data_IF_665584427975
#
_entry.id   IF_665584427975
#
_cell.length_a   1.000
_cell.length_b   1.000
_cell.length_c   1.000
_cell.angle_alpha   90.00
_cell.angle_beta   90.00
_cell.angle_gamma   90.00
#
_symmetry.space_group_name_H-M   'P 1'
#
loop_
_entity.id
_entity.type
_entity.pdbx_description
1 polymer ?
#
# COMPACT_ATOMS: atom_id res chain seq x y z
N UNK A 1 15.77 16.21 -46.91
CA UNK A 1 17.50 16.63 -46.97
C UNK A 1 16.91 16.48 -44.94
N UNK A 2 18.25 15.88 -44.59
CA UNK A 2 18.40 15.62 -43.02
C UNK A 2 18.57 16.39 -42.43
N UNK A 3 18.04 17.01 -41.25
CA UNK A 3 18.30 18.00 -40.01
C UNK A 3 19.07 17.16 -39.19
N UNK A 4 20.46 17.67 -39.75
CA UNK A 4 21.92 17.05 -38.97
C UNK A 4 22.02 18.22 -38.32
N UNK A 5 22.62 18.22 -37.14
CA UNK A 5 23.26 19.41 -36.35
C UNK A 5 22.47 20.35 -35.87
N UNK A 6 21.83 19.93 -34.96
CA UNK A 6 21.44 20.79 -33.57
C UNK A 6 21.87 20.50 -32.22
N UNK A 7 23.08 19.83 -32.58
CA UNK A 7 24.55 19.01 -31.28
C UNK A 7 24.96 20.50 -30.43
N UNK A 8 25.47 21.46 -31.68
CA UNK A 8 26.21 22.71 -31.47
C UNK A 8 26.32 23.82 -31.09
N UNK A 9 24.61 23.85 -31.37
CA UNK A 9 24.16 25.35 -31.21
C UNK A 9 24.11 25.85 -29.75
N UNK A 10 25.16 26.91 -29.62
CA UNK A 10 25.45 27.11 -28.07
C UNK A 10 23.50 27.93 -27.34
N UNK A 11 23.25 27.67 -26.52
CA UNK A 11 21.99 28.03 -25.58
C UNK A 11 21.27 29.64 -26.34
N UNK A 12 22.52 30.37 -26.26
CA UNK A 12 22.21 31.76 -26.92
C UNK A 12 21.94 31.72 -28.36
N UNK A 13 22.41 30.65 -29.45
CA UNK A 13 21.85 31.23 -30.44
C UNK A 13 20.49 30.32 -30.37
N UNK A 14 20.34 29.50 -29.95
CA UNK A 14 19.05 28.73 -29.83
C UNK A 14 18.00 29.50 -29.52
N UNK A 15 18.38 30.12 -28.43
CA UNK A 15 17.74 31.28 -27.75
C UNK A 15 17.41 32.56 -29.34
N UNK A 16 18.64 33.10 -29.62
CA UNK A 16 18.18 33.87 -31.13
C UNK A 16 17.23 33.70 -32.12
N UNK A 17 17.28 32.47 -32.18
CA UNK A 17 16.52 31.45 -33.68
C UNK A 17 15.11 31.24 -33.02
N UNK A 18 14.93 31.10 -31.55
CA UNK A 18 13.37 31.08 -30.53
C UNK A 18 12.72 32.45 -30.64
N UNK A 19 14.12 33.21 -30.49
CA UNK A 19 13.04 34.86 -30.41
C UNK A 19 12.71 35.56 -31.14
N UNK A 20 13.01 34.97 -32.74
CA UNK A 20 12.74 35.47 -33.92
C UNK A 20 11.00 34.50 -34.35
N UNK A 21 10.99 33.38 -33.73
CA UNK A 21 9.38 32.37 -34.15
C UNK A 21 8.88 32.46 -32.66
N UNK A 22 8.17 33.72 -32.76
CA UNK A 22 7.23 34.11 -31.50
C UNK A 22 7.59 33.17 -30.40
N UNK A 23 7.96 33.17 -29.68
CA UNK A 23 8.86 32.77 -28.39
C UNK A 23 7.61 32.41 -27.15
N UNK A 24 6.63 33.03 -27.09
CA UNK A 24 5.40 33.31 -26.07
C UNK A 24 4.48 31.75 -26.07
N UNK A 25 4.23 31.30 -27.79
CA UNK A 25 3.88 30.26 -27.94
C UNK A 25 4.29 28.80 -27.20
N UNK A 26 5.52 28.80 -27.27
CA UNK A 26 6.66 28.28 -26.79
C UNK A 26 6.88 28.02 -25.57
N UNK A 27 7.24 28.87 -24.82
CA UNK A 27 6.73 29.35 -23.13
C UNK A 27 5.54 28.82 -22.53
N UNK A 28 4.60 29.42 -23.35
CA UNK A 28 2.85 28.72 -22.77
C UNK A 28 2.87 27.28 -22.95
N UNK A 29 3.62 26.85 -24.16
CA UNK A 29 3.52 25.00 -24.58
C UNK A 29 4.16 24.37 -23.78
N UNK A 30 5.38 24.96 -23.18
CA UNK A 30 6.33 24.51 -21.91
C UNK A 30 5.84 24.52 -20.73
N UNK A 31 5.69 25.09 -20.46
CA UNK A 31 5.17 25.51 -18.88
C UNK A 31 3.26 24.51 -18.87
N UNK A 32 2.70 24.72 -20.18
CA UNK A 32 1.44 24.10 -20.28
C UNK A 32 1.95 22.29 -20.18
N UNK A 33 3.17 22.09 -20.59
CA UNK A 33 3.37 20.62 -20.62
C UNK A 33 3.90 20.49 -19.47
N UNK A 34 4.88 21.18 -18.62
CA UNK A 34 5.47 21.00 -16.95
C UNK A 34 4.23 20.89 -16.39
N UNK A 35 3.09 22.01 -16.61
CA UNK A 35 1.81 21.66 -15.33
C UNK A 35 1.17 20.36 -15.79
N UNK A 36 1.18 19.95 -17.17
CA UNK A 36 0.13 18.72 -17.43
C UNK A 36 1.16 17.46 -16.52
N UNK A 37 2.54 17.37 -16.70
CA UNK A 37 3.00 16.48 -15.90
C UNK A 37 3.40 16.73 -15.06
N UNK A 38 3.27 17.51 -14.00
CA UNK A 38 3.24 17.61 -12.53
C UNK A 38 1.79 17.22 -12.04
N UNK A 39 0.42 17.90 -12.84
CA UNK A 39 -0.98 17.04 -12.71
C UNK A 39 -0.99 15.59 -12.69
N UNK A 40 -0.12 15.22 -13.64
CA UNK A 40 -0.67 13.66 -13.94
C UNK A 40 0.49 13.40 -12.85
N UNK A 41 1.30 13.15 -12.97
CA UNK A 41 2.08 12.95 -11.88
C UNK A 41 1.47 13.25 -10.00
N UNK A 42 1.35 13.94 -9.77
CA UNK A 42 0.11 13.82 -8.72
C UNK A 42 -1.07 13.17 -8.79
N UNK A 43 -1.74 13.15 -9.71
CA UNK A 43 -2.86 12.15 -9.68
C UNK A 43 -2.24 10.84 -10.13
N UNK A 44 -1.24 10.21 -10.46
CA UNK A 44 -0.94 8.81 -10.31
C UNK A 44 -0.24 9.02 -8.96
N UNK A 45 0.54 9.46 -8.47
CA UNK A 45 0.75 8.91 -6.80
C UNK A 45 -0.11 9.34 -5.69
N UNK A 46 -1.16 9.85 -6.09
CA UNK A 46 -2.78 9.80 -5.11
C UNK A 46 -3.03 8.60 -6.00
N UNK A 47 -3.34 7.92 -6.88
CA UNK A 47 -4.26 6.87 -7.64
C UNK A 47 -3.57 5.51 -6.62
N UNK A 48 -2.22 5.64 -6.68
CA UNK A 48 -1.28 4.87 -6.51
C UNK A 48 -1.25 4.15 -4.93
N UNK A 49 -0.88 5.77 -3.95
CA UNK A 49 -1.44 5.52 -2.99
C UNK A 49 -2.48 5.13 -2.25
N UNK A 50 -3.71 5.53 -3.00
CA UNK A 50 -4.64 4.70 -2.74
C UNK A 50 -5.14 3.44 -2.93
N UNK A 51 -4.29 2.46 -3.79
CA UNK A 51 -4.82 1.49 -4.33
C UNK A 51 -3.56 0.66 -2.97
N UNK A 52 -2.14 1.15 -2.71
CA UNK A 52 -1.40 0.71 -1.76
C UNK A 52 -2.34 0.33 -0.26
N UNK A 53 -2.81 1.57 -0.11
CA UNK A 53 -3.34 1.69 1.61
C UNK A 53 -4.45 0.70 1.56
N UNK A 54 -5.34 0.62 0.57
CA UNK A 54 -6.56 -0.62 0.26
C UNK A 54 -6.09 -1.92 0.32
N UNK A 55 -5.19 -2.60 -0.80
CA UNK A 55 -4.25 -3.83 -0.47
C UNK A 55 -4.04 -4.20 0.79
N UNK A 56 -2.97 -3.24 0.86
CA UNK A 56 -2.11 -3.51 2.37
C UNK A 56 -3.63 -3.93 3.89
N UNK A 57 -4.16 -2.56 3.86
CA UNK A 57 -5.20 -2.31 5.05
C UNK A 57 -5.97 -4.29 4.73
N UNK A 58 -6.84 -4.46 3.53
CA UNK A 58 -7.66 -5.44 3.26
C UNK A 58 -6.52 -6.62 3.36
N UNK A 59 -5.23 -6.91 3.00
CA UNK A 59 -4.66 -7.89 3.50
C UNK A 59 -3.89 -8.20 5.11
N UNK A 60 -3.85 -7.23 5.67
CA UNK A 60 -3.78 -7.14 7.44
C UNK A 60 -5.04 -7.63 8.03
N UNK A 61 -6.10 -6.84 7.68
CA UNK A 61 -7.36 -7.05 8.76
C UNK A 61 -7.89 -8.39 8.06
N UNK A 62 -7.46 -8.68 6.83
CA UNK A 62 -8.06 -10.41 6.86
C UNK A 62 -7.48 -11.66 7.50
N UNK A 63 -5.64 -10.85 7.67
CA UNK A 63 -5.02 -12.14 8.56
C UNK A 63 -4.94 -11.72 9.84
N UNK A 64 -5.01 -10.78 10.46
CA UNK A 64 -5.46 -10.11 11.89
C UNK A 64 -6.47 -11.53 12.18
N UNK A 65 -7.69 -10.95 11.22
CA UNK A 65 -8.99 -11.74 11.89
C UNK A 65 -9.15 -12.72 11.47
N UNK A 66 -8.31 -13.31 10.62
CA UNK A 66 -8.62 -14.56 10.60
C UNK A 66 -7.41 -15.82 12.06
N UNK A 67 -6.44 -14.95 12.42
CA UNK A 67 -5.56 -15.17 13.42
C UNK A 67 -6.01 -15.56 14.89
N UNK A 68 -6.67 -14.64 15.20
CA UNK A 68 -7.72 -13.94 15.67
C UNK A 68 -8.96 -14.52 16.39
N UNK A 69 -9.61 -15.06 15.09
CA UNK A 69 -11.09 -15.58 15.28
C UNK A 69 -10.89 -17.61 15.03
N UNK A 70 -9.17 -17.94 14.88
CA UNK A 70 -8.78 -19.18 14.92
C UNK A 70 -8.58 -19.19 16.65
N UNK A 71 -7.64 -18.25 17.08
CA UNK A 71 -7.58 -18.55 18.74
C UNK A 71 -8.73 -18.48 19.47
N UNK A 72 -9.80 -17.44 18.94
CA UNK A 72 -11.05 -17.33 19.95
C UNK A 72 -11.75 -18.77 20.17
N UNK A 73 -11.67 -19.38 18.82
CA UNK A 73 -12.79 -20.46 18.17
C UNK A 73 -11.96 -21.50 19.19
N UNK A 74 -10.52 -21.65 19.49
CA UNK A 74 -10.16 -22.74 20.24
C UNK A 74 -10.29 -22.63 21.61
N UNK A 75 -10.58 -21.02 22.18
CA UNK A 75 -10.55 -21.00 23.46
C UNK A 75 -11.97 -20.61 23.86
N UNK A 76 -12.62 -21.24 22.99
CA UNK A 76 -14.23 -21.27 23.19
C UNK A 76 -14.45 -22.41 23.24
N UNK A 77 -13.99 -23.36 22.35
CA UNK A 77 -14.10 -25.13 22.41
C UNK A 77 -13.55 -25.29 23.57
N UNK A 78 -12.19 -24.89 24.21
CA UNK A 78 -11.67 -25.22 25.24
C UNK A 78 -12.72 -25.07 26.87
N UNK A 79 -13.31 -23.44 27.13
CA UNK A 79 -13.90 -23.61 28.17
C UNK A 79 -15.57 -24.55 28.03
N UNK A 80 -15.99 -24.64 26.42
CA UNK A 80 -16.67 -26.08 26.53
C UNK A 80 -16.67 -27.03 26.92
N UNK A 81 -15.34 -27.58 26.55
CA UNK A 81 -14.78 -29.08 26.89
C UNK A 81 -14.82 -29.07 28.42
N UNK A 82 -13.95 -27.87 29.37
CA UNK A 82 -13.85 -27.88 30.64
C UNK A 82 -15.31 -27.95 31.27
N UNK A 83 -16.27 -27.27 30.90
CA UNK A 83 -17.71 -27.03 31.84
C UNK A 83 -18.12 -28.72 31.05
N UNK A 84 -18.02 -29.11 30.20
CA UNK A 84 -18.47 -30.53 29.81
C UNK A 84 -17.70 -31.86 31.01
N UNK A 85 -16.74 -31.46 31.38
CA UNK A 85 -15.74 -32.40 32.72
C UNK A 85 -14.86 -33.07 31.81
N UNK A 86 -14.57 -32.60 30.87
CA UNK A 86 -13.19 -32.91 29.65
C UNK A 86 -12.13 -32.08 30.73
N UNK A 87 -11.22 -33.48 31.28
CA UNK A 87 -10.06 -33.16 31.81
C UNK A 87 -9.19 -32.29 31.27
N UNK A 88 -8.34 -31.26 32.09
CA UNK A 88 -7.33 -30.04 31.41
C UNK A 88 -6.41 -30.46 30.74
N UNK A 89 -5.89 -31.91 31.37
CA UNK A 89 -4.46 -32.24 30.41
C UNK A 89 -5.05 -33.10 28.73
N UNK A 90 -6.13 -33.45 28.51
CA UNK A 90 -6.54 -33.60 27.23
C UNK A 90 -7.25 -32.26 26.89
N UNK A 91 -7.79 -31.71 27.15
CA UNK A 91 -8.40 -29.29 26.72
C UNK A 91 -6.62 -29.18 25.40
N UNK A 92 -5.51 -29.22 26.57
CA UNK A 92 -4.55 -28.46 26.52
C UNK A 92 -3.70 -29.35 25.29
N UNK A 93 -4.24 -30.95 25.16
CA UNK A 93 -3.96 -31.35 23.98
C UNK A 93 -4.52 -31.26 22.42
N UNK A 94 -5.41 -31.44 23.16
CA UNK A 94 -6.65 -31.31 21.30
C UNK A 94 -6.56 -30.17 21.11
N UNK A 95 -6.43 -28.75 22.35
CA UNK A 95 -6.80 -27.40 21.14
C UNK A 95 -5.46 -27.08 21.70
N UNK A 96 -4.30 -27.56 21.54
CA UNK A 96 -3.04 -27.23 21.41
C UNK A 96 -2.71 -25.63 22.10
N UNK A 97 -3.41 -25.47 23.02
CA UNK A 97 -3.47 -24.19 23.91
C UNK A 97 -2.62 -24.21 25.33
N UNK A 98 -1.73 -23.70 26.23
CA UNK A 98 -1.33 -23.48 27.41
C UNK A 98 -1.93 -23.38 28.32
N UNK A 99 -2.04 -24.33 29.83
CA UNK A 99 -2.32 -23.18 30.99
C UNK A 99 -2.74 -21.98 31.31
N UNK A 100 -1.47 -21.26 31.07
CA UNK A 100 -1.40 -19.44 31.19
C UNK A 100 -2.19 -19.45 30.47
N UNK A 101 -2.14 -19.77 29.05
CA UNK A 101 -3.31 -19.04 27.82
C UNK A 101 -4.42 -18.84 28.73
N UNK A 102 -5.41 -19.89 28.91
CA UNK A 102 -6.36 -20.55 29.41
C UNK A 102 -6.63 -19.40 30.77
N UNK A 103 -5.58 -19.08 31.54
CA UNK A 103 -6.03 -18.46 32.67
C UNK A 103 -5.71 -17.45 32.29
N UNK A 104 -5.16 -16.71 31.38
CA UNK A 104 -5.18 -15.04 30.92
C UNK A 104 -6.06 -14.83 30.15
N UNK A 105 -7.19 -15.86 29.69
CA UNK A 105 -8.50 -15.90 29.43
C UNK A 105 -9.45 -15.83 30.08
N UNK A 106 -9.05 -16.18 31.32
CA UNK A 106 -10.63 -16.46 32.38
C UNK A 106 -11.72 -17.55 32.30
N UNK A 107 -10.36 -18.80 31.68
CA UNK A 107 -11.46 -20.11 31.38
C UNK A 107 -11.00 -21.22 32.42
N UNK A 108 -9.63 -21.09 32.89
CA UNK A 108 -9.72 -21.38 34.23
C UNK A 108 -9.36 -20.59 35.44
#
# INVERSE_FOLDING_TARGET
MYIYWARDLKPTELKRVLERSKLEQYEELTVTTAERLISEGIQQGVEKGKIEGKIEGKIEGKIEGKIEGKIEGKLEDAGKMLKKGIDLKTVLEITGLSEKTLKENGIL
#
